data_IF_376158857587
#
_entry.id   IF_376158857587
#
_cell.length_a   1.000
_cell.length_b   1.000
_cell.length_c   1.000
_cell.angle_alpha   90.00
_cell.angle_beta   90.00
_cell.angle_gamma   90.00
#
_symmetry.space_group_name_H-M   'P 1'
#
loop_
_entity.id
_entity.type
_entity.pdbx_description
1 polymer ?
#
# COMPACT_ATOMS: atom_id res chain seq x y z
N UNK A 1 -31.50 -20.15 24.33
CA UNK A 1 -31.22 -19.37 23.66
C UNK A 1 -29.95 -19.79 22.73
N UNK A 2 -30.48 -20.21 21.60
CA UNK A 2 -29.08 -20.65 20.65
C UNK A 2 -28.00 -19.64 20.47
N UNK A 3 -26.58 -19.85 21.28
CA UNK A 3 -25.64 -19.12 20.93
C UNK A 3 -24.92 -19.21 19.26
N UNK A 4 -25.60 -18.21 18.68
CA UNK A 4 -25.68 -17.54 17.21
C UNK A 4 -23.87 -17.60 17.22
N UNK A 5 -23.02 -18.51 16.86
CA UNK A 5 -21.48 -18.46 17.44
C UNK A 5 -21.22 -17.13 15.75
N UNK A 6 -20.66 -15.87 16.67
CA UNK A 6 -20.54 -15.25 15.96
C UNK A 6 -19.24 -14.93 14.44
N UNK A 7 -19.49 -15.39 13.71
CA UNK A 7 -18.38 -16.15 12.88
C UNK A 7 -17.54 -14.82 12.27
N UNK A 8 -16.33 -15.71 11.98
CA UNK A 8 -14.97 -14.48 11.33
C UNK A 8 -14.98 -13.88 10.73
N UNK A 9 -14.95 -12.59 11.14
CA UNK A 9 -14.60 -11.53 10.01
C UNK A 9 -13.21 -11.17 9.55
N UNK A 10 -13.15 -10.81 8.03
CA UNK A 10 -11.57 -10.55 7.47
C UNK A 10 -12.45 -9.58 7.52
N UNK A 11 -11.51 -8.45 8.06
CA UNK A 11 -11.57 -6.56 8.40
C UNK A 11 -9.91 -6.24 7.06
N UNK A 12 -10.22 -6.05 6.01
CA UNK A 12 -9.35 -5.21 5.01
C UNK A 12 -9.15 -3.41 5.72
N UNK A 13 -8.21 -3.46 5.66
CA UNK A 13 -7.69 -1.65 5.81
C UNK A 13 -6.80 -0.96 4.93
N UNK A 14 -6.89 -1.87 3.62
CA UNK A 14 -5.71 -0.55 2.80
C UNK A 14 -6.75 -0.18 1.89
N UNK A 15 -6.21 0.81 1.07
CA UNK A 15 -7.15 1.48 0.16
C UNK A 15 -7.58 0.65 -1.01
N UNK A 16 -9.16 0.95 -1.10
CA UNK A 16 -9.95 0.84 -1.37
C UNK A 16 -9.75 -0.48 -2.70
N UNK A 17 -8.97 0.11 -4.35
CA UNK A 17 -8.23 -0.85 -4.52
C UNK A 17 -7.80 -1.28 -4.69
N UNK A 18 -6.91 -2.14 -3.51
CA UNK A 18 -5.73 -2.81 -3.37
C UNK A 18 -6.78 -3.92 -2.16
N UNK A 19 -7.82 -3.35 -1.25
CA UNK A 19 -8.54 -3.62 -0.70
C UNK A 19 -9.14 -5.05 -1.25
N UNK A 20 -10.04 -4.90 -2.57
CA UNK A 20 -10.53 -5.58 -3.32
C UNK A 20 -9.89 -6.74 -4.33
N UNK A 21 -8.54 -6.26 -4.35
CA UNK A 21 -8.06 -7.21 -4.84
C UNK A 21 -7.22 -8.13 -4.14
N UNK A 22 -7.31 -7.66 -2.75
CA UNK A 22 -7.02 -8.57 -1.74
C UNK A 22 -8.26 -9.56 -1.03
N UNK A 23 -9.59 -8.94 -1.12
CA UNK A 23 -11.02 -9.42 -0.86
C UNK A 23 -10.89 -10.66 -1.25
N UNK A 24 -10.83 -10.51 -2.72
CA UNK A 24 -11.18 -11.35 -4.04
C UNK A 24 -10.48 -12.70 -4.03
N UNK A 25 -9.62 -12.81 -3.29
CA UNK A 25 -8.68 -14.53 -2.98
C UNK A 25 -9.35 -14.88 -2.17
N UNK A 26 -10.71 -14.51 -1.22
CA UNK A 26 -11.01 -15.35 0.17
C UNK A 26 -12.48 -15.31 -0.21
N UNK A 27 -13.19 -14.79 -1.37
CA UNK A 27 -14.78 -15.02 -1.61
C UNK A 27 -14.69 -16.56 -1.94
N UNK A 28 -14.25 -17.26 -2.55
CA UNK A 28 -14.63 -18.77 -1.95
C UNK A 28 -14.43 -19.29 -0.68
N UNK A 29 -13.73 -18.75 0.24
CA UNK A 29 -13.61 -19.33 1.40
C UNK A 29 -14.59 -18.68 2.17
N UNK A 30 -14.74 -17.49 2.01
CA UNK A 30 -15.79 -16.37 2.85
C UNK A 30 -16.88 -15.99 2.45
N UNK A 31 -17.73 -16.26 2.96
CA UNK A 31 -19.33 -15.30 2.65
C UNK A 31 -19.14 -13.55 2.23
N UNK A 32 -19.72 -13.01 1.70
CA UNK A 32 -19.47 -11.28 1.38
C UNK A 32 -19.56 -11.15 2.48
N UNK A 33 -20.51 -11.36 3.51
CA UNK A 33 -20.75 -11.16 4.80
C UNK A 33 -19.75 -10.88 5.50
N UNK A 34 -19.22 -11.58 5.65
CA UNK A 34 -17.47 -11.86 6.51
C UNK A 34 -16.46 -11.12 6.03
N UNK A 35 -16.61 -10.26 5.14
CA UNK A 35 -15.39 -10.02 4.31
C UNK A 35 -16.20 -8.26 4.58
N UNK A 36 -15.18 -7.29 5.09
CA UNK A 36 -15.56 -6.44 5.36
C UNK A 36 -13.98 -5.33 5.06
N UNK A 37 -14.49 -4.25 4.23
CA UNK A 37 -13.72 -3.59 3.47
C UNK A 37 -13.90 -2.18 4.16
N UNK A 38 -12.51 -1.83 5.06
CA UNK A 38 -12.55 -0.31 5.77
C UNK A 38 -11.52 0.13 5.69
N UNK A 39 -11.29 0.85 4.54
CA UNK A 39 -9.83 1.21 4.33
C UNK A 39 -9.81 3.00 5.91
N UNK A 40 -8.48 2.45 6.50
CA UNK A 40 -7.89 4.02 7.37
C UNK A 40 -6.88 4.82 6.93
N UNK A 41 -6.82 4.49 5.12
CA UNK A 41 -5.91 5.55 4.14
C UNK A 41 -7.30 5.57 2.99
N UNK A 42 -7.08 6.68 2.69
CA UNK A 42 -7.38 7.25 1.60
C UNK A 42 -6.47 8.12 0.28
N UNK A 43 -6.02 7.92 -0.34
CA UNK A 43 -5.37 8.56 -1.55
C UNK A 43 -5.77 10.48 -1.87
N UNK A 44 -5.37 11.05 -1.75
CA UNK A 44 -5.96 12.51 -2.37
C UNK A 44 -4.91 13.12 -3.12
N UNK A 45 -5.03 13.05 -4.30
CA UNK A 45 -4.51 13.53 -5.46
C UNK A 45 -4.45 15.16 -5.31
N UNK A 46 -3.50 15.66 -5.48
CA UNK A 46 -3.15 17.24 -5.79
C UNK A 46 -3.22 17.73 -7.16
N UNK A 47 -3.57 19.29 -7.56
CA UNK A 47 -3.83 19.69 -8.62
C UNK A 47 -2.37 19.47 -9.28
N UNK A 48 -2.61 18.73 -10.50
CA UNK A 48 -1.20 19.03 -11.95
C UNK A 48 -0.79 20.20 -12.13
N UNK A 49 0.87 20.11 -11.67
CA UNK A 49 1.64 21.30 -11.86
C UNK A 49 1.58 21.40 -13.67
N UNK A 50 1.85 22.78 -14.33
CA UNK A 50 2.14 23.09 -15.44
C UNK A 50 3.54 22.41 -15.71
N UNK A 51 4.37 22.17 -14.98
CA UNK A 51 5.77 21.80 -14.94
C UNK A 51 6.12 19.80 -15.50
N UNK A 52 5.30 19.71 -14.68
CA UNK A 52 5.17 17.94 -15.04
C UNK A 52 4.42 17.88 -17.02
N UNK A 53 3.65 18.50 -17.34
CA UNK A 53 3.89 18.91 -19.08
C UNK A 53 4.48 19.22 -19.71
N UNK A 54 6.50 19.78 -19.24
CA UNK A 54 7.40 19.99 -19.69
C UNK A 54 8.48 18.91 -19.31
N UNK A 55 8.30 18.02 -18.53
CA UNK A 55 9.14 17.13 -17.97
C UNK A 55 9.40 16.14 -18.92
N UNK A 56 10.33 15.79 -19.46
CA UNK A 56 10.56 15.04 -20.77
C UNK A 56 11.23 13.66 -19.86
N UNK A 57 11.52 13.69 -18.52
CA UNK A 57 12.08 12.40 -17.80
C UNK A 57 11.15 12.48 -15.96
N UNK A 58 10.63 11.50 -16.03
CA UNK A 58 9.61 11.13 -15.00
C UNK A 58 10.02 10.02 -14.06
N UNK A 59 10.52 10.17 -12.39
CA UNK A 59 10.37 8.92 -11.70
C UNK A 59 8.60 8.40 -11.56
N UNK A 60 8.48 7.34 -11.37
CA UNK A 60 7.50 6.91 -10.59
C UNK A 60 7.87 5.61 -9.70
N UNK A 61 7.73 5.95 -7.96
CA UNK A 61 7.93 4.49 -7.07
C UNK A 61 6.79 4.43 -7.09
N UNK A 62 5.66 4.63 -7.36
CA UNK A 62 4.24 3.81 -7.36
C UNK A 62 3.68 3.92 -8.22
N UNK A 63 2.34 3.36 -8.02
CA UNK A 63 1.56 2.85 -9.00
C UNK A 63 0.41 4.86 -8.57
N UNK A 64 0.33 4.80 -7.22
CA UNK A 64 -0.17 6.31 -7.00
C UNK A 64 0.61 7.37 -7.82
N UNK A 65 1.71 7.63 -8.29
CA UNK A 65 2.30 8.59 -8.51
C UNK A 65 2.11 8.83 -10.17
N UNK A 66 1.98 7.51 -10.59
CA UNK A 66 1.12 7.64 -12.18
C UNK A 66 0.10 8.07 -12.09
N UNK A 67 -0.76 8.32 -11.31
CA UNK A 67 -1.96 8.27 -10.84
C UNK A 67 -2.06 9.89 -10.73
N UNK A 68 -1.09 10.07 -9.76
CA UNK A 68 -1.02 11.79 -9.28
C UNK A 68 -0.79 12.59 -10.84
N UNK A 69 0.03 12.30 -11.59
CA UNK A 69 0.38 12.55 -12.98
C UNK A 69 -0.40 12.70 -13.84
N UNK A 70 -1.46 11.62 -14.04
CA UNK A 70 -2.47 12.04 -15.02
C UNK A 70 -1.89 10.72 -16.41
N UNK A 71 -2.36 11.06 -17.17
CA UNK A 71 -2.04 10.76 -18.93
C UNK A 71 -1.05 11.42 -19.15
N UNK A 72 0.25 11.10 -19.85
CA UNK A 72 1.17 11.61 -20.58
C UNK A 72 0.69 12.72 -21.33
N UNK A 73 1.63 13.79 -21.37
CA UNK A 73 1.00 14.42 -22.72
C UNK A 73 1.42 14.70 -24.28
N UNK A 74 2.32 13.60 -23.85
CA UNK A 74 2.70 13.43 -24.97
C UNK A 74 3.57 11.96 -25.27
N UNK A 75 3.96 10.94 -26.53
CA UNK A 75 4.75 9.25 -25.81
C UNK A 75 6.04 10.04 -25.64
N UNK A 76 6.91 11.04 -25.83
CA UNK A 76 7.91 10.90 -25.50
C UNK A 76 8.51 11.00 -24.31
N UNK A 77 7.58 11.68 -23.29
CA UNK A 77 7.62 11.53 -21.69
C UNK A 77 8.44 10.38 -21.30
N UNK A 78 9.90 9.47 -21.25
CA UNK A 78 10.31 8.82 -20.65
C UNK A 78 10.12 8.48 -18.99
N UNK A 79 9.27 7.39 -18.42
CA UNK A 79 9.14 7.10 -16.94
C UNK A 79 9.97 5.96 -16.79
N UNK A 80 10.81 6.29 -16.00
CA UNK A 80 11.74 5.40 -15.24
C UNK A 80 10.72 4.89 -13.82
N UNK A 81 10.72 3.50 -13.82
CA UNK A 81 9.70 3.16 -12.70
C UNK A 81 10.03 1.70 -11.81
N UNK A 82 9.98 2.22 -10.33
CA UNK A 82 9.91 1.28 -9.76
C UNK A 82 8.75 0.00 -9.91
N UNK A 83 9.33 -1.33 -10.22
CA UNK A 83 8.51 -2.02 -10.05
C UNK A 83 7.42 -2.44 -11.52
N UNK A 84 7.06 -3.94 -11.59
CA UNK A 84 6.08 -3.91 -13.07
C UNK A 84 4.93 -3.50 -12.96
N UNK A 85 4.21 -3.57 -11.59
CA UNK A 85 2.93 -3.16 -11.53
C UNK A 85 2.93 -1.35 -12.04
N UNK A 86 3.62 -0.64 -11.70
CA UNK A 86 4.09 0.78 -11.73
C UNK A 86 4.23 1.01 -13.22
N UNK A 87 5.54 0.53 -13.88
CA UNK A 87 5.84 0.42 -15.22
C UNK A 87 4.64 0.04 -16.49
N UNK A 88 3.92 -0.97 -16.18
CA UNK A 88 2.64 -1.39 -16.70
C UNK A 88 1.89 -0.61 -16.44
N UNK A 89 1.19 0.17 -15.43
CA UNK A 89 0.93 1.54 -15.35
C UNK A 89 1.21 2.71 -15.86
N UNK A 90 1.90 2.78 -16.02
CA UNK A 90 3.18 4.11 -16.96
C UNK A 90 2.48 4.18 -18.07
N UNK A 91 2.74 2.66 -18.84
CA UNK A 91 2.84 2.75 -20.06
C UNK A 91 1.31 2.73 -20.43
N UNK A 92 -0.02 2.11 -19.51
CA UNK A 92 -1.60 2.41 -19.96
C UNK A 92 -1.57 4.09 -19.81
N UNK A 93 -0.74 4.98 -19.04
CA UNK A 93 -1.21 6.12 -19.32
C UNK A 93 -0.55 7.34 -20.28
N UNK A 94 0.08 6.24 -21.37
CA UNK A 94 0.80 7.00 -22.46
C UNK A 94 2.56 7.29 -22.45
N UNK A 95 2.98 7.38 -21.63
CA UNK A 95 4.35 7.21 -20.65
C UNK A 95 5.52 6.33 -21.97
N UNK A 96 6.35 6.68 -22.39
CA UNK A 96 7.37 5.57 -22.62
C UNK A 96 7.77 5.17 -21.10
N UNK A 97 7.52 4.01 -20.89
CA UNK A 97 8.18 4.07 -19.64
C UNK A 97 9.00 2.56 -19.61
N UNK A 98 9.87 2.62 -18.94
CA UNK A 98 10.56 1.30 -18.71
C UNK A 98 11.04 1.41 -16.95
N UNK A 99 11.21 0.36 -16.33
CA UNK A 99 10.98 -0.86 -15.39
C UNK A 99 12.76 -0.52 -15.04
N UNK A 100 13.20 0.56 -13.67
CA UNK A 100 14.40 0.38 -13.66
C UNK A 100 14.76 -0.06 -12.58
N UNK A 101 14.14 -0.90 -11.93
CA UNK A 101 14.41 -1.94 -10.45
C UNK A 101 12.91 -2.15 -9.96
N UNK A 102 13.11 -3.00 -8.97
CA UNK A 102 12.34 -3.49 -7.80
C UNK A 102 12.38 -2.49 -6.84
N UNK A 103 13.38 -1.82 -6.24
CA UNK A 103 12.86 -1.04 -5.56
C UNK A 103 13.80 0.24 -5.65
N UNK A 104 14.19 1.73 -5.08
CA UNK A 104 14.65 2.57 -5.08
C UNK A 104 16.01 2.59 -5.09
N UNK A 105 16.72 1.70 -5.00
CA UNK A 105 18.32 1.82 -4.77
C UNK A 105 18.56 1.08 -5.94
N UNK A 106 18.27 0.21 -6.61
CA UNK A 106 18.09 -0.69 -7.83
C UNK A 106 17.45 0.93 -8.99
N UNK A 107 16.82 1.17 -8.33
CA UNK A 107 16.33 2.54 -9.54
C UNK A 107 17.61 3.21 -9.86
N UNK A 108 17.87 4.24 -8.69
CA UNK A 108 18.99 4.34 -8.24
C UNK A 108 20.20 3.94 -9.31
N UNK A 109 20.99 3.03 -8.48
CA UNK A 109 21.74 2.09 -8.95
C UNK A 109 21.91 2.32 -10.74
N UNK A 110 20.70 1.65 -11.40
CA UNK A 110 20.49 1.60 -12.49
C UNK A 110 20.56 2.97 -13.46
N UNK A 111 20.36 4.32 -12.61
CA UNK A 111 19.96 5.44 -13.49
C UNK A 111 21.70 6.02 -13.01
N UNK A 112 22.53 5.91 -12.17
CA UNK A 112 23.90 5.88 -11.89
C UNK A 112 25.17 4.95 -13.16
N UNK A 113 24.34 3.87 -13.92
CA UNK A 113 24.60 3.51 -15.02
C UNK A 113 25.11 4.35 -16.06
N UNK A 114 23.65 4.98 -16.05
CA UNK A 114 23.63 5.43 -17.21
C UNK A 114 23.50 6.74 -17.30
N UNK A 115 24.62 7.54 -17.44
CA UNK A 115 24.76 8.92 -17.47
C UNK A 115 24.89 9.61 -18.38
N UNK A 116 23.82 9.29 -19.22
CA UNK A 116 23.54 9.99 -20.82
C UNK A 116 22.66 10.76 -20.53
N UNK A 117 21.35 10.99 -19.11
CA UNK A 117 20.62 11.87 -19.15
C UNK A 117 20.77 13.13 -18.83
N UNK A 118 21.27 14.32 -19.31
CA UNK A 118 21.22 15.34 -19.14
C UNK A 118 19.90 16.25 -18.27
N UNK A 119 19.34 16.56 -19.02
CA UNK A 119 18.01 16.80 -19.04
C UNK A 119 17.32 16.68 -16.79
N UNK A 120 16.06 17.62 -16.82
CA UNK A 120 15.96 17.76 -15.64
C UNK A 120 15.00 16.43 -15.23
N UNK A 121 15.28 16.15 -14.15
CA UNK A 121 14.33 14.65 -14.09
C UNK A 121 13.11 15.16 -13.09
N UNK A 122 11.50 14.60 -13.03
CA UNK A 122 10.91 15.11 -12.13
C UNK A 122 10.42 13.53 -11.03
N UNK A 123 10.91 13.69 -10.08
CA UNK A 123 10.30 12.44 -9.00
C UNK A 123 8.86 12.73 -8.57
N UNK A 124 7.58 12.13 -9.11
CA UNK A 124 6.39 12.15 -8.72
C UNK A 124 5.98 11.10 -7.56
N UNK A 125 6.04 11.74 -6.34
CA UNK A 125 5.64 10.61 -5.15
C UNK A 125 4.63 11.26 -4.30
N UNK A 126 4.29 10.48 -3.04
CA UNK A 126 3.55 10.85 -1.94
C UNK A 126 4.15 12.04 -1.14
N UNK A 127 3.47 12.74 -0.28
CA UNK A 127 3.54 13.58 0.29
C UNK A 127 4.77 12.67 1.37
N UNK A 128 4.23 11.44 1.52
CA UNK A 128 5.47 10.79 2.40
C UNK A 128 5.91 9.81 1.91
N UNK A 129 7.19 9.70 1.63
CA UNK A 129 8.05 9.12 1.08
C UNK A 129 9.26 8.44 2.05
N UNK A 130 9.61 7.21 1.17
CA UNK A 130 10.69 6.61 1.87
C UNK A 130 11.63 6.39 0.41
N UNK A 131 13.05 6.69 1.63
CA UNK A 131 14.69 6.23 0.58
C UNK A 131 14.85 7.51 -0.35
N UNK A 132 14.54 8.84 0.10
CA UNK A 132 15.41 10.68 -0.59
C UNK A 132 16.11 10.05 -1.46
N UNK A 133 14.98 9.36 -2.58
CA UNK A 133 15.24 9.45 -4.22
C UNK A 133 16.10 10.77 -4.69
N UNK A 134 15.70 11.71 -4.57
CA UNK A 134 15.94 13.53 -5.30
C UNK A 134 17.20 13.79 -4.42
N UNK A 135 17.54 13.59 -2.80
CA UNK A 135 18.71 14.11 -2.77
C UNK A 135 20.02 12.86 -3.44
N UNK A 136 20.06 11.54 -3.67
CA UNK A 136 20.79 10.80 -3.57
C UNK A 136 20.76 11.11 -5.43
N UNK A 137 19.63 11.25 -5.78
CA UNK A 137 20.27 11.46 -7.53
C UNK A 137 21.43 12.73 -7.32
N UNK A 138 20.73 13.85 -6.83
CA UNK A 138 21.31 15.08 -6.95
C UNK A 138 22.63 14.86 -6.35
N UNK A 139 23.35 14.41 -5.45
CA UNK A 139 24.79 13.88 -5.20
C UNK A 139 25.17 13.00 -5.82
N UNK A 140 24.52 12.22 -6.49
CA UNK A 140 25.19 12.10 -8.06
C UNK A 140 25.20 12.12 -9.88
N UNK A 141 24.95 13.72 -9.55
CA UNK A 141 25.06 14.76 -10.19
C UNK A 141 23.85 14.51 -11.00
N UNK A 142 22.32 14.11 -11.04
CA UNK A 142 21.82 14.12 -12.10
C UNK A 142 20.83 15.72 -11.29
N UNK A 143 20.25 16.19 -12.38
CA UNK A 143 19.41 17.73 -12.53
C UNK A 143 18.10 16.80 -11.80
N UNK A 144 17.30 16.79 -10.62
CA UNK A 144 16.56 16.00 -10.04
C UNK A 144 15.31 16.95 -9.51
N UNK A 145 14.04 16.87 -9.43
CA UNK A 145 13.23 17.89 -8.61
C UNK A 145 12.10 16.82 -8.63
N UNK A 146 11.50 17.13 -7.99
CA UNK A 146 9.78 16.40 -6.89
C UNK A 146 8.72 17.14 -6.93
N UNK A 147 8.18 16.64 -7.09
CA UNK A 147 6.47 17.09 -6.62
C UNK A 147 5.44 15.81 -6.27
N UNK A 148 5.67 16.22 -4.98
CA UNK A 148 3.99 15.49 -4.04
C UNK A 148 3.22 15.82 -5.36
N UNK A 149 2.46 14.56 -5.80
CA UNK A 149 1.50 14.77 -6.09
C UNK A 149 0.18 14.30 -5.78
N UNK A 150 0.34 13.66 -4.31
CA UNK A 150 -0.63 13.00 -3.99
C UNK A 150 -0.21 12.70 -2.45
N UNK A 151 -1.63 12.63 -1.49
CA UNK A 151 -1.59 12.19 0.16
C UNK A 151 -2.19 10.95 0.37
N UNK A 152 -1.25 10.17 1.61
CA UNK A 152 -2.29 9.42 1.99
C UNK A 152 -2.90 10.02 3.88
N UNK A 153 -4.22 9.85 3.36
CA UNK A 153 -5.02 11.06 4.48
C UNK A 153 -5.98 9.63 5.34
N UNK A 154 -5.59 10.05 7.16
CA UNK A 154 -6.09 9.30 7.76
C UNK A 154 -8.07 9.20 7.22
N UNK A 155 -8.25 7.99 7.13
CA UNK A 155 -10.16 7.90 7.64
C UNK A 155 -10.51 7.08 8.70
N UNK A 156 -11.73 7.35 9.20
CA UNK A 156 -12.25 6.26 10.30
C UNK A 156 -12.92 5.23 9.61
N UNK A 157 -12.51 4.04 10.55
CA UNK A 157 -13.71 2.67 10.12
C UNK A 157 -14.29 2.75 9.95
N UNK A 158 -15.26 2.12 9.36
CA UNK A 158 -16.74 2.03 8.68
C UNK A 158 -17.74 1.37 9.96
N UNK A 159 -19.05 1.81 10.58
CA UNK A 159 -19.63 1.55 11.33
C UNK A 159 -19.44 0.13 11.31
N UNK A 160 -19.77 -0.83 10.29
CA UNK A 160 -19.68 -2.34 10.17
C UNK A 160 -18.26 -2.54 10.84
N UNK A 161 -17.44 -2.21 10.44
CA UNK A 161 -15.91 -2.22 10.91
C UNK A 161 -15.70 -2.68 12.70
N UNK A 162 -16.23 -1.21 12.68
CA UNK A 162 -16.56 -1.17 14.52
C UNK A 162 -17.38 -1.59 15.17
N UNK A 163 -18.75 -1.97 14.24
CA UNK A 163 -19.77 -2.82 15.37
C UNK A 163 -19.18 -4.58 15.36
N UNK A 164 -18.47 -5.01 14.19
CA UNK A 164 -18.07 -6.38 13.94
C UNK A 164 -16.62 -6.67 15.44
N UNK A 165 -16.27 -5.91 15.88
CA UNK A 165 -15.17 -5.68 16.61
C UNK A 165 -15.63 -5.60 18.26
N UNK A 166 -16.87 -4.18 18.68
CA UNK A 166 -17.60 -4.12 19.63
C UNK A 166 -18.39 -5.56 20.23
N UNK A 167 -19.14 -6.01 18.69
CA UNK A 167 -19.90 -7.25 19.24
C UNK A 167 -19.20 -8.44 19.47
N UNK A 168 -17.84 -8.74 19.06
CA UNK A 168 -16.95 -10.09 19.61
C UNK A 168 -16.76 -10.85 18.83
N UNK A 169 -17.01 -10.36 17.32
CA UNK A 169 -16.54 -11.44 16.35
C UNK A 169 -14.86 -11.61 16.41
N UNK A 170 -14.30 -12.54 16.18
CA UNK A 170 -13.14 -13.28 15.80
C UNK A 170 -12.60 -12.33 15.11
N UNK A 171 -11.69 -11.42 14.62
CA UNK A 171 -11.55 -10.46 13.96
C UNK A 171 -10.31 -10.44 13.24
N UNK A 172 -10.00 -11.01 11.96
CA UNK A 172 -8.61 -11.20 11.22
C UNK A 172 -8.01 -10.21 10.72
N UNK A 173 -7.18 -9.55 10.86
CA UNK A 173 -6.80 -8.08 10.41
C UNK A 173 -5.39 -8.43 9.82
N UNK A 174 -5.20 -8.27 8.52
CA UNK A 174 -4.04 -8.27 7.88
C UNK A 174 -3.66 -6.51 7.43
N UNK A 175 -2.73 -6.31 8.08
CA UNK A 175 -1.74 -4.95 8.17
C UNK A 175 -0.56 -4.95 7.09
N UNK A 176 -0.68 -3.85 6.45
CA UNK A 176 0.50 -4.12 5.27
C UNK A 176 1.56 -2.88 5.96
N UNK A 177 1.23 -2.04 6.82
CA UNK A 177 2.16 -0.92 6.93
C UNK A 177 1.74 -0.49 8.31
N UNK A 178 2.84 -0.26 9.06
CA UNK A 178 3.38 0.59 10.58
C UNK A 178 2.01 1.68 10.43
N UNK A 179 2.19 2.13 9.75
CA UNK A 179 0.83 3.27 9.51
C UNK A 179 -0.61 3.18 9.61
N UNK A 180 -0.55 2.33 9.05
CA UNK A 180 -2.08 1.54 9.40
C UNK A 180 -2.19 0.68 10.06
N UNK A 181 -1.69 0.06 11.17
CA UNK A 181 -1.54 -0.33 12.15
C UNK A 181 -1.21 0.76 13.83
N UNK A 182 -0.54 1.94 13.55
CA UNK A 182 -1.00 3.01 14.90
C UNK A 182 -2.45 3.46 14.53
N UNK A 183 -3.21 3.68 12.74
CA UNK A 183 -4.24 4.17 12.95
C UNK A 183 -5.47 3.56 13.25
N UNK A 184 -5.19 1.93 13.44
CA UNK A 184 -6.13 0.75 13.79
C UNK A 184 -6.07 1.06 15.36
N UNK A 185 -4.93 1.25 15.75
CA UNK A 185 -4.98 1.72 17.46
C UNK A 185 -5.78 2.54 18.20
N UNK A 186 -5.91 3.95 17.25
CA UNK A 186 -6.82 5.32 17.78
C UNK A 186 -8.15 4.92 17.68
N UNK A 187 -8.75 3.49 16.54
CA UNK A 187 -9.64 3.44 16.42
C UNK A 187 -10.64 2.09 16.96
N UNK A 188 -9.83 1.78 17.47
CA UNK A 188 -10.65 0.43 17.93
C UNK A 188 -10.17 0.27 19.32
N UNK A 189 -10.67 0.05 20.27
CA UNK A 189 -10.57 0.17 21.50
C UNK A 189 -9.99 -1.28 21.90
N UNK A 190 -10.53 -2.52 21.86
CA UNK A 190 -10.12 -3.44 22.41
C UNK A 190 -9.28 -4.53 20.78
N UNK A 191 -8.28 -5.69 21.26
CA UNK A 191 -7.93 -6.06 19.98
C UNK A 191 -8.29 -7.51 20.56
N UNK A 192 -8.67 -8.14 21.53
CA UNK A 192 -8.70 -8.69 22.59
C UNK A 192 -9.47 -10.28 21.56
N UNK A 193 -10.10 -10.11 20.65
CA UNK A 193 -10.22 -11.31 19.24
C UNK A 193 -9.59 -10.84 18.22
N UNK A 194 -9.03 -9.92 17.41
CA UNK A 194 -8.32 -9.59 16.81
C UNK A 194 -7.02 -10.67 16.35
N UNK A 195 -6.75 -11.40 15.28
CA UNK A 195 -5.58 -12.39 15.06
C UNK A 195 -5.42 -11.39 13.87
N UNK A 196 -4.10 -10.68 14.58
CA UNK A 196 -3.42 -9.73 13.45
C UNK A 196 -2.63 -10.67 12.37
N UNK A 197 -2.81 -10.39 11.16
CA UNK A 197 -1.56 -10.73 10.16
C UNK A 197 -0.34 -9.88 9.64
N UNK A 198 0.48 -9.50 10.21
CA UNK A 198 1.69 -8.75 10.02
C UNK A 198 2.58 -9.36 8.67
N UNK A 199 2.83 -7.18 8.09
CA UNK A 199 3.79 -7.82 6.82
C UNK A 199 5.42 -7.26 7.41
N UNK A 200 5.53 -7.52 8.30
CA UNK A 200 7.03 -7.13 9.05
C UNK A 200 7.03 -6.62 10.15
N UNK A 201 8.34 -6.80 10.54
CA UNK A 201 8.37 -6.54 12.01
C UNK A 201 7.82 -5.02 12.81
N UNK A 202 7.88 -3.94 11.55
CA UNK A 202 7.32 -3.04 12.30
C UNK A 202 6.26 -2.81 12.52
N UNK A 203 5.06 -3.54 11.91
CA UNK A 203 4.05 -3.67 12.06
C UNK A 203 3.53 -4.85 13.41
N UNK A 204 4.64 -5.33 13.79
CA UNK A 204 4.06 -6.25 14.76
C UNK A 204 4.36 -5.35 16.16
N UNK A 205 5.86 -4.60 16.10
CA UNK A 205 5.72 -3.86 16.96
C UNK A 205 5.32 -2.51 17.75
N UNK A 206 4.30 -2.38 16.61
CA UNK A 206 3.29 -1.07 16.88
C UNK A 206 2.02 -2.09 18.19
N UNK A 207 1.98 -3.06 18.18
CA UNK A 207 1.00 -4.03 18.68
C UNK A 207 2.01 -4.66 20.29
N UNK A 208 2.59 -3.97 20.36
CA UNK A 208 3.57 -4.83 21.50
C UNK A 208 3.31 -4.14 22.96
N UNK A 209 2.39 -5.43 23.94
CA UNK A 209 2.06 -4.72 25.15
C UNK A 209 0.40 -4.78 24.79
N UNK A 210 0.02 -5.17 23.83
CA UNK A 210 -1.60 -5.01 23.62
C UNK A 210 -2.26 -6.51 23.69
N UNK A 211 -3.59 -6.59 24.65
CA UNK A 211 -3.87 -8.49 24.81
C UNK A 211 -4.27 -8.63 22.72
N UNK A 212 -4.38 -9.50 22.34
CA UNK A 212 -4.27 -9.74 21.17
C UNK A 212 -5.22 -11.15 21.10
N UNK A 213 -5.85 -11.64 20.27
CA UNK A 213 -6.52 -13.20 19.93
C UNK A 213 -5.11 -14.16 19.32
N UNK A 214 -4.16 -13.44 18.19
CA UNK A 214 -3.05 -13.81 18.08
C UNK A 214 -2.17 -12.62 16.70
N UNK A 215 -0.82 -12.73 16.71
CA UNK A 215 -0.14 -11.93 16.15
C UNK A 215 0.91 -12.92 15.61
N UNK A 216 0.66 -12.77 14.20
CA UNK A 216 1.54 -13.65 13.41
C UNK A 216 2.29 -12.67 12.08
N UNK A 217 3.45 -12.60 11.87
CA UNK A 217 4.43 -12.00 10.67
C UNK A 217 3.98 -13.23 9.50
N UNK A 218 4.04 -12.44 8.19
CA UNK A 218 4.79 -12.75 6.70
C UNK A 218 6.15 -13.65 6.80
N UNK A 219 6.12 -14.46 6.07
CA UNK A 219 7.40 -14.81 5.61
C UNK A 219 8.07 -14.30 4.95
N UNK A 220 7.70 -13.90 3.92
CA UNK A 220 7.81 -13.05 3.05
C UNK A 220 7.17 -11.40 3.09
N UNK A 221 7.83 -10.31 2.89
CA UNK A 221 6.57 -9.05 3.71
C UNK A 221 6.00 -8.28 1.91
N UNK A 222 5.38 -9.65 1.06
CA UNK A 222 4.84 -9.06 0.21
C UNK A 222 3.54 -9.77 -0.02
N UNK A 223 2.97 -9.41 -1.31
CA UNK A 223 1.28 -9.92 -0.75
C UNK A 223 1.18 -10.90 -0.93
N UNK A 224 1.73 -12.23 -1.86
CA UNK A 224 1.69 -13.57 -1.58
C UNK A 224 1.95 -14.05 -0.33
N UNK A 225 2.84 -13.28 0.48
CA UNK A 225 2.86 -13.93 1.60
C UNK A 225 2.00 -13.74 2.76
N UNK A 226 1.12 -12.39 2.89
CA UNK A 226 0.43 -12.03 3.42
C UNK A 226 -0.95 -12.79 2.88
N UNK A 227 -1.01 -13.25 1.38
CA UNK A 227 -2.52 -13.85 1.62
C UNK A 227 -2.11 -15.46 1.56
N UNK A 228 -1.13 -15.76 1.94
CA UNK A 228 -1.06 -17.60 2.32
C UNK A 228 -1.18 -17.11 3.99
N UNK A 229 -0.60 -16.52 4.72
CA UNK A 229 -0.60 -16.31 6.15
C UNK A 229 -2.05 -16.00 6.27
N UNK A 230 -3.16 -15.03 5.76
CA UNK A 230 -4.37 -14.93 6.22
C UNK A 230 -5.08 -16.14 6.07
N UNK A 231 -5.10 -16.62 4.99
CA UNK A 231 -5.72 -18.26 4.41
C UNK A 231 -5.11 -19.09 6.06
N UNK A 232 -3.91 -19.49 6.20
CA UNK A 232 -3.52 -20.37 7.30
C UNK A 232 -4.49 -19.69 8.50
N UNK A 233 -4.73 -18.86 9.21
CA UNK A 233 -5.33 -18.07 10.39
C UNK A 233 -6.50 -18.41 10.33
N UNK A 234 -7.19 -18.15 8.55
CA UNK A 234 -8.75 -17.79 8.98
C UNK A 234 -8.98 -19.33 9.04
N UNK A 235 -8.81 -20.46 8.27
CA UNK A 235 -8.77 -21.71 8.94
C UNK A 235 -8.86 -21.96 9.76
N UNK A 236 -7.68 -21.60 10.67
CA UNK A 236 -7.48 -22.11 12.30
C UNK A 236 -8.61 -21.38 12.65
N UNK A 237 -8.89 -19.96 12.44
CA UNK A 237 -9.73 -19.60 13.47
C UNK A 237 -11.26 -20.03 13.18
N UNK A 238 -11.99 -20.54 12.17
CA UNK A 238 -12.68 -21.36 11.24
C UNK A 238 -13.08 -22.68 12.04
N UNK A 239 -11.98 -23.31 12.62
CA UNK A 239 -11.82 -24.34 13.49
C UNK A 239 -12.09 -24.69 14.68
N UNK A 240 -11.97 -23.74 15.35
CA UNK A 240 -12.13 -23.17 17.00
C UNK A 240 -13.52 -22.75 17.15
#
# INVERSE_FOLDING_TARGET
MTYNELKPKLLITRPVNSASDFASFFEKELQKNQIIISPVLKIKFFKRPKKLQKSHFVIFTSSNGVKAAGEASNSNIRAMCVGDRTTNLASSFGYSAEKFGDNVEQLISTLCKDRKIKEEILHVHGKYTKGNVVTKLREAGFLCNEWAGYDQVATKLSISALDAVKKGNKIILPIFSERTGILLKEQISTFDKCHIIAISSAVENVFLGIKLGSINRAKTPDLAGMKSLTKKILKNVLLE
#
